data_IF_537694509643
#
_entry.id   IF_537694509643
#
_cell.length_a   1.000
_cell.length_b   1.000
_cell.length_c   1.000
_cell.angle_alpha   90.00
_cell.angle_beta   90.00
_cell.angle_gamma   90.00
#
_symmetry.space_group_name_H-M   'P 1'
#
loop_
_entity.id
_entity.type
_entity.pdbx_description
1 polymer ?
#
# COMPACT_ATOMS: atom_id res chain seq x y z
N UNK A 1 10.66 10.97 30.25
CA UNK A 1 10.41 9.84 29.32
C UNK A 1 9.15 10.62 28.53
N UNK A 2 10.16 11.10 26.68
CA UNK A 2 9.32 10.94 25.99
C UNK A 2 8.21 10.16 25.50
N UNK A 3 6.93 10.29 25.38
CA UNK A 3 5.92 9.25 24.73
C UNK A 3 5.93 9.37 23.67
N UNK A 4 6.82 8.92 22.79
CA UNK A 4 6.69 8.57 21.18
C UNK A 4 5.23 8.65 20.97
N UNK A 5 4.49 9.50 20.32
CA UNK A 5 3.05 9.37 19.47
C UNK A 5 3.01 8.24 18.66
N UNK A 6 2.89 7.18 19.00
CA UNK A 6 2.66 6.15 18.34
C UNK A 6 0.87 6.00 17.11
N UNK A 7 0.60 6.97 17.80
CA UNK A 7 -0.81 7.34 17.43
C UNK A 7 -1.22 7.78 15.78
N UNK A 8 0.37 8.50 15.63
CA UNK A 8 0.45 9.03 14.31
C UNK A 8 0.77 7.54 13.09
N UNK A 9 1.62 7.00 13.70
CA UNK A 9 1.96 5.67 12.56
C UNK A 9 0.71 4.54 12.54
N UNK A 10 -0.26 4.61 13.55
CA UNK A 10 -1.37 3.96 13.85
C UNK A 10 -2.88 4.66 12.71
N UNK A 11 -2.66 5.74 12.57
CA UNK A 11 -3.82 6.42 12.05
C UNK A 11 -3.00 6.48 10.13
N UNK A 12 -1.64 6.78 10.21
CA UNK A 12 -1.45 6.61 8.68
C UNK A 12 -1.74 5.06 8.24
N UNK A 13 -1.14 4.41 8.84
CA UNK A 13 -0.91 2.57 8.41
C UNK A 13 -2.55 2.69 8.14
N UNK A 14 -3.35 2.78 9.16
CA UNK A 14 -5.03 2.46 8.96
C UNK A 14 -5.42 2.88 7.80
N UNK A 15 -5.32 4.22 7.54
CA UNK A 15 -6.08 4.72 6.82
C UNK A 15 -5.64 5.07 5.42
N UNK A 16 -4.20 5.15 4.81
CA UNK A 16 -3.43 4.36 3.88
C UNK A 16 -2.14 3.57 3.84
N UNK A 17 -2.92 2.51 4.36
CA UNK A 17 -2.00 1.22 4.39
C UNK A 17 -1.11 1.16 2.74
N UNK A 18 -1.49 1.09 1.91
CA UNK A 18 -0.41 0.92 0.80
C UNK A 18 0.13 2.63 0.64
N UNK A 19 0.38 3.87 1.04
CA UNK A 19 1.29 4.61 1.22
C UNK A 19 2.35 4.27 2.16
N UNK A 20 2.18 3.56 3.48
CA UNK A 20 2.95 3.19 4.20
C UNK A 20 3.84 2.01 4.18
N UNK A 21 3.41 1.15 2.97
CA UNK A 21 3.83 -0.03 2.57
C UNK A 21 4.77 0.39 1.33
N UNK A 22 4.26 1.69 0.59
CA UNK A 22 5.19 2.21 -0.27
C UNK A 22 6.62 2.78 0.35
N UNK A 23 5.90 3.45 2.01
CA UNK A 23 7.14 3.77 2.23
C UNK A 23 8.33 3.04 2.64
N UNK A 24 7.69 1.84 3.30
CA UNK A 24 8.82 0.92 3.72
C UNK A 24 9.17 0.03 2.45
N UNK A 25 8.73 -0.03 1.99
CA UNK A 25 9.33 -0.34 0.27
C UNK A 25 10.33 -0.13 0.06
N UNK A 26 10.54 1.67 -0.30
CA UNK A 26 11.42 2.24 -0.45
C UNK A 26 12.65 2.01 0.55
N UNK A 27 12.58 2.34 2.17
CA UNK A 27 13.41 2.24 2.75
C UNK A 27 13.99 0.75 3.21
N UNK A 28 13.80 -0.61 3.17
CA UNK A 28 14.08 -1.64 2.44
C UNK A 28 14.93 -1.85 1.32
N UNK A 29 14.08 -1.31 -0.04
CA UNK A 29 14.97 -0.94 -0.72
C UNK A 29 16.40 -0.28 -0.84
N UNK A 30 16.21 0.63 -0.33
CA UNK A 30 17.91 1.86 -0.02
C UNK A 30 18.33 0.80 1.01
N UNK A 31 18.34 0.45 2.07
CA UNK A 31 18.95 -0.74 2.99
C UNK A 31 19.84 -1.99 2.04
N UNK A 32 18.95 -2.47 1.32
CA UNK A 32 19.59 -3.33 0.24
C UNK A 32 20.77 -2.86 -0.43
N UNK A 33 21.22 -1.89 -0.95
CA UNK A 33 21.72 -0.75 -1.56
C UNK A 33 23.18 -1.21 -0.97
N UNK A 34 22.92 -0.71 1.28
CA UNK A 34 23.90 -0.91 1.76
C UNK A 34 24.24 -1.64 2.91
N UNK A 35 23.48 -2.54 2.79
CA UNK A 35 23.27 -3.98 3.85
C UNK A 35 23.31 -5.07 3.30
N UNK A 36 24.19 -5.74 3.58
CA UNK A 36 24.13 -7.40 3.02
C UNK A 36 22.99 -8.45 3.76
N UNK A 37 22.18 -8.33 3.26
CA UNK A 37 21.15 -9.26 4.35
C UNK A 37 21.96 -10.75 4.67
N UNK A 38 21.71 -10.83 5.73
CA UNK A 38 22.44 -12.57 6.47
C UNK A 38 21.59 -13.37 6.23
N UNK A 39 21.58 -14.46 5.65
CA UNK A 39 20.68 -15.60 5.08
C UNK A 39 19.28 -15.24 4.19
N UNK A 40 19.09 -14.31 3.62
CA UNK A 40 18.89 -13.91 2.15
C UNK A 40 19.37 -13.21 1.05
N UNK A 41 19.05 -13.87 -0.08
CA UNK A 41 19.98 -13.43 -1.31
C UNK A 41 19.51 -11.44 -1.10
N UNK A 42 20.51 -10.94 -1.78
CA UNK A 42 20.25 -8.92 -1.62
C UNK A 42 19.29 -9.32 -3.58
N UNK A 43 19.49 -10.01 -4.20
CA UNK A 43 18.64 -9.87 -5.06
C UNK A 43 16.98 -10.21 -5.09
N UNK A 44 16.82 -11.06 -3.95
CA UNK A 44 15.23 -11.88 -3.18
C UNK A 44 15.05 -10.19 -2.84
N UNK A 45 15.82 -9.61 -2.04
CA UNK A 45 15.13 -8.59 -0.98
C UNK A 45 14.47 -7.19 -1.91
N UNK A 46 15.66 -7.07 -2.73
CA UNK A 46 15.75 -5.78 -3.77
C UNK A 46 14.14 -6.14 -4.89
N UNK A 47 14.40 -7.27 -5.51
CA UNK A 47 13.19 -7.47 -5.95
C UNK A 47 11.90 -7.20 -5.48
N UNK A 48 11.43 -7.92 -4.09
CA UNK A 48 10.49 -7.66 -2.96
C UNK A 48 10.23 -6.48 -2.77
N UNK A 49 11.32 -5.57 -2.18
CA UNK A 49 10.84 -4.01 -2.32
C UNK A 49 10.41 -3.44 -3.60
N UNK A 50 10.45 -3.96 -4.86
CA UNK A 50 10.52 -3.43 -6.24
C UNK A 50 8.79 -3.84 -6.16
N UNK A 51 8.70 -5.25 -6.13
CA UNK A 51 7.28 -5.51 -6.43
C UNK A 51 6.32 -4.69 -5.66
N UNK A 52 6.87 -4.53 -3.98
CA UNK A 52 5.96 -3.53 -3.16
C UNK A 52 5.59 -2.53 -3.84
N UNK A 53 6.69 -1.93 -3.75
CA UNK A 53 6.59 -0.86 -4.47
C UNK A 53 5.57 -0.18 -5.66
N UNK A 54 6.18 -0.73 -6.53
CA UNK A 54 4.83 -1.11 -8.00
C UNK A 54 3.59 -1.34 -7.70
N UNK A 55 2.97 -2.28 -6.61
CA UNK A 55 1.66 -2.57 -6.18
C UNK A 55 1.43 -1.65 -5.47
N UNK A 56 2.03 -1.04 -4.52
CA UNK A 56 1.36 0.06 -3.78
C UNK A 56 1.26 1.43 -4.31
N UNK A 57 2.09 1.62 -5.59
CA UNK A 57 1.77 2.74 -6.49
C UNK A 57 0.64 2.79 -7.85
N UNK A 58 0.81 1.16 -7.85
CA UNK A 58 -0.54 1.15 -9.01
C UNK A 58 -2.12 1.33 -8.07
N UNK A 59 -2.38 0.53 -6.81
CA UNK A 59 -2.98 1.25 -5.69
C UNK A 59 -3.45 2.44 -5.61
N UNK A 60 -2.35 3.15 -5.12
CA UNK A 60 -2.44 4.57 -5.18
C UNK A 60 -3.20 5.61 -6.50
N UNK A 61 -2.93 5.20 -7.03
CA UNK A 61 -2.99 5.71 -8.73
C UNK A 61 -4.52 4.78 -8.79
N UNK A 62 -5.09 4.57 -8.91
CA UNK A 62 -6.45 3.67 -8.51
C UNK A 62 -6.94 4.51 -7.67
N UNK A 63 -6.49 4.32 -6.35
CA UNK A 63 -7.50 5.55 -5.72
C UNK A 63 -7.72 6.86 -5.58
N UNK A 64 -6.71 7.83 -6.32
CA UNK A 64 -6.47 8.45 -6.74
C UNK A 64 -7.42 9.45 -7.95
N UNK A 65 -7.58 8.24 -8.99
CA UNK A 65 -8.38 8.24 -10.32
C UNK A 65 -9.49 8.47 -9.52
N UNK A 66 -10.21 6.94 -8.92
CA UNK A 66 -11.54 6.96 -7.94
C UNK A 66 -11.26 8.41 -7.57
N UNK A 67 -10.98 8.75 -6.06
CA UNK A 67 -11.24 10.21 -5.61
C UNK A 67 -11.57 11.07 -6.32
N UNK A 68 -10.59 11.76 -7.70
CA UNK A 68 -10.56 13.01 -8.65
C UNK A 68 -11.94 12.27 -9.42
N UNK A 69 -12.23 11.23 -9.77
CA UNK A 69 -13.05 11.47 -10.79
C UNK A 69 -14.99 11.76 -9.63
N UNK A 70 -15.20 11.16 -8.85
CA UNK A 70 -16.31 11.03 -7.62
C UNK A 70 -15.72 12.39 -7.33
N UNK A 71 -14.85 12.83 -6.63
CA UNK A 71 -15.33 14.61 -6.77
C UNK A 71 -15.76 15.72 -7.69
N UNK A 72 -15.18 14.96 -9.28
CA UNK A 72 -16.17 15.65 -10.14
C UNK A 72 -17.38 15.17 -10.61
N UNK A 73 -18.09 14.29 -9.96
CA UNK A 73 -19.15 13.65 -10.29
C UNK A 73 -20.53 14.51 -8.95
N UNK A 74 -21.30 14.85 -9.53
CA UNK A 74 -22.11 15.66 -8.76
C UNK A 74 -22.64 15.17 -7.65
N UNK A 75 -22.73 15.92 -6.12
CA UNK A 75 -22.91 15.86 -4.87
C UNK A 75 -24.30 14.75 -4.99
N UNK A 76 -25.42 14.84 -5.66
CA UNK A 76 -26.37 14.02 -6.22
C UNK A 76 -26.20 12.69 -6.31
N UNK A 77 -25.50 12.29 -7.58
CA UNK A 77 -24.26 10.77 -7.69
C UNK A 77 -24.21 10.63 -6.39
N UNK A 78 -23.01 11.17 -5.49
CA UNK A 78 -22.86 10.68 -4.74
C UNK A 78 -23.27 10.15 -3.07
N UNK A 79 -24.62 10.83 -3.32
CA UNK A 79 -25.39 10.70 -2.03
C UNK A 79 -26.32 9.50 -2.41
N UNK A 80 -26.36 8.90 -3.84
CA UNK A 80 -26.97 7.70 -4.00
C UNK A 80 -26.19 6.70 -3.74
N UNK A 81 -25.03 6.87 -4.30
CA UNK A 81 -23.72 5.97 -4.88
C UNK A 81 -22.73 5.76 -3.30
N UNK A 82 -23.00 6.07 -2.40
CA UNK A 82 -22.08 6.19 -1.36
C UNK A 82 -21.03 4.96 -0.68
N UNK A 83 -22.21 4.09 -0.42
CA UNK A 83 -22.38 2.97 0.14
C UNK A 83 -21.44 1.87 -0.91
N UNK A 84 -22.12 2.16 -2.70
CA UNK A 84 -21.22 1.15 -3.79
C UNK A 84 -19.90 1.55 -3.59
N UNK A 85 -18.92 2.90 -3.88
CA UNK A 85 -17.89 3.25 -3.75
C UNK A 85 -17.29 2.88 -2.21
N UNK A 86 -18.04 2.95 -1.34
CA UNK A 86 -17.14 2.58 -0.59
C UNK A 86 -17.04 0.37 -0.26
N UNK A 87 -17.90 -0.06 -1.00
CA UNK A 87 -17.55 -1.12 -0.82
C UNK A 87 -16.36 -1.44 -2.41
N UNK A 88 -16.35 -1.06 -3.16
CA UNK A 88 -15.74 -1.07 -4.07
C UNK A 88 -14.52 -0.48 -3.55
N UNK A 89 -14.07 0.41 -2.90
CA UNK A 89 -12.69 0.80 -2.15
C UNK A 89 -12.10 -0.30 -1.08
N UNK A 90 -13.33 -1.06 -0.72
CA UNK A 90 -12.76 -2.23 0.16
C UNK A 90 -12.17 -3.44 -0.71
N UNK A 91 -12.64 -3.42 -1.40
CA UNK A 91 -12.70 -4.72 -2.78
C UNK A 91 -10.86 -4.34 -3.42
N UNK A 92 -10.75 -3.27 -3.57
CA UNK A 92 -9.94 -2.96 -4.18
C UNK A 92 -8.31 -3.34 -3.65
N UNK A 93 -8.87 -2.57 -2.12
CA UNK A 93 -7.81 -3.12 -0.89
C UNK A 93 -7.93 -4.35 -0.89
N UNK A 94 -8.55 -4.97 -0.67
CA UNK A 94 -8.49 -6.91 -0.59
C UNK A 94 -7.73 -7.20 -1.44
N UNK A 95 -7.86 -6.78 -2.69
CA UNK A 95 -7.49 -7.82 -4.01
C UNK A 95 -6.04 -7.67 -3.88
N UNK A 96 -5.65 -5.99 -3.95
CA UNK A 96 -4.23 -5.83 -3.30
C UNK A 96 -3.64 -6.44 -2.59
N UNK A 97 -4.32 -6.50 -1.45
CA UNK A 97 -3.62 -7.43 -0.03
C UNK A 97 -3.80 -8.94 -0.02
N UNK A 98 -4.21 -9.28 -1.23
CA UNK A 98 -3.91 -10.41 -1.36
C UNK A 98 -3.41 -10.75 -2.24
N UNK A 99 -3.08 -10.18 -3.93
CA UNK A 99 -1.97 -10.11 -4.60
C UNK A 99 -0.57 -10.10 -4.03
N UNK A 100 -0.50 -8.73 -2.71
CA UNK A 100 0.33 -8.64 -1.80
C UNK A 100 0.71 -9.96 -1.10
N UNK A 101 0.18 -10.71 -0.07
CA UNK A 101 0.50 -12.16 0.02
C UNK A 101 0.96 -13.03 -0.75
N UNK A 102 0.48 -13.30 -1.96
CA UNK A 102 0.41 -14.22 -2.77
C UNK A 102 1.94 -14.35 -3.48
N UNK A 103 2.45 -12.78 -3.52
CA UNK A 103 3.96 -12.16 -3.82
C UNK A 103 4.43 -12.77 -3.09
N UNK A 104 4.56 -12.38 -1.50
CA UNK A 104 4.86 -13.12 -0.58
C UNK A 104 5.67 -14.73 -0.78
N UNK A 105 4.33 -15.19 -0.50
CA UNK A 105 3.96 -16.94 -0.23
C UNK A 105 5.09 -17.51 -1.81
N UNK A 106 4.76 -16.94 -2.54
CA UNK A 106 5.57 -17.35 -3.95
C UNK A 106 6.90 -17.34 -3.96
N UNK A 107 7.60 -16.29 -3.15
CA UNK A 107 9.17 -16.04 -3.14
C UNK A 107 9.80 -16.38 -2.08
N UNK A 108 9.28 -16.92 -0.88
CA UNK A 108 9.12 -17.22 0.29
C UNK A 108 9.44 -19.25 0.51
N UNK A 109 8.80 -19.91 -1.03
CA UNK A 109 8.88 -20.66 -1.33
C UNK A 109 9.93 -20.91 -2.45
#
# INVERSE_FOLDING_TARGET
MPEINFGLLDNFAIKNWYRFLLYIGGVILILSMFLEPKGITIVQVRTFSIHTIILCLIVWIIYDIFSTKIERMNEYYIKNHETELIILKYLISFVALFIWIALIVSKVY
#
